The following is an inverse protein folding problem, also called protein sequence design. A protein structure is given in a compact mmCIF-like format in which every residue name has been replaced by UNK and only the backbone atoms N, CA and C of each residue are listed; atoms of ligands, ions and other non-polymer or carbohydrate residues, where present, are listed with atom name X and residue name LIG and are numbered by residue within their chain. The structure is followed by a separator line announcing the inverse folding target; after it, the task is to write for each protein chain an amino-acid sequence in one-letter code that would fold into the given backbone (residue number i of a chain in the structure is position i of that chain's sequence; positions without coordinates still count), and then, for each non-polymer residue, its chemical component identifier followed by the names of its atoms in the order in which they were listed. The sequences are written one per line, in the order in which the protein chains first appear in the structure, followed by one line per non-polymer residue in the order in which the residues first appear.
data_IF_664373099598
#
_entry.id   IF_664373099598
#
_cell.length_a   1.000
_cell.length_b   1.000
_cell.length_c   1.000
_cell.angle_alpha   90.00
_cell.angle_beta   90.00
_cell.angle_gamma   90.00
#
_symmetry.space_group_name_H-M   'P 1'
#
loop_
_entity.id
_entity.type
_entity.pdbx_description
1 polymer ?
#
# COMPACT_ATOMS: atom_id res chain seq x y z
N UNK A 1 -20.58 38.27 -51.30
CA UNK A 1 -21.28 37.06 -51.82
C UNK A 1 -20.87 36.02 -51.75
N UNK A 2 -21.48 34.98 -50.64
CA UNK A 2 -21.18 33.47 -50.95
C UNK A 2 -20.61 33.33 -48.93
N UNK A 3 -21.70 32.87 -48.17
CA UNK A 3 -21.65 32.36 -46.90
C UNK A 3 -20.99 31.06 -46.80
N UNK A 4 -19.96 30.53 -46.28
CA UNK A 4 -20.17 29.15 -45.97
C UNK A 4 -20.19 28.80 -44.63
N UNK A 5 -20.48 27.37 -44.23
CA UNK A 5 -21.66 27.43 -43.03
C UNK A 5 -20.35 26.88 -41.83
N UNK A 6 -20.62 26.79 -40.63
CA UNK A 6 -20.02 26.29 -39.28
C UNK A 6 -20.64 25.00 -38.88
N UNK A 7 -19.58 24.09 -39.33
CA UNK A 7 -19.72 22.90 -38.63
C UNK A 7 -19.54 22.95 -36.76
N UNK A 8 -20.75 22.11 -36.09
CA UNK A 8 -20.78 22.04 -34.64
C UNK A 8 -19.75 20.90 -34.46
N UNK A 9 -18.99 20.33 -33.58
CA UNK A 9 -18.53 19.64 -33.04
C UNK A 9 -19.36 18.48 -32.35
N UNK A 10 -19.04 17.06 -32.89
CA UNK A 10 -20.18 16.24 -31.71
C UNK A 10 -20.37 16.33 -30.59
N UNK A 11 -21.59 15.95 -29.66
CA UNK A 11 -21.21 15.59 -28.14
C UNK A 11 -20.87 14.22 -27.77
N UNK A 12 -20.09 14.57 -26.88
CA UNK A 12 -19.38 13.18 -27.01
C UNK A 12 -19.89 12.50 -25.17
N UNK A 13 -20.77 11.48 -24.99
CA UNK A 13 -21.23 11.31 -23.54
C UNK A 13 -20.31 11.18 -22.60
N UNK A 14 -20.63 11.52 -21.62
CA UNK A 14 -20.56 11.42 -20.10
C UNK A 14 -20.63 9.84 -19.80
N UNK A 15 -19.69 9.01 -20.13
CA UNK A 15 -19.76 7.63 -19.03
C UNK A 15 -18.58 7.73 -18.25
N UNK A 16 -18.42 7.60 -16.97
CA UNK A 16 -17.34 8.05 -16.27
C UNK A 16 -17.08 6.10 -15.85
N UNK A 17 -16.10 5.58 -16.05
CA UNK A 17 -15.72 4.01 -15.91
C UNK A 17 -14.81 4.33 -15.03
N UNK A 18 -14.50 4.29 -13.94
CA UNK A 18 -13.20 3.98 -12.83
C UNK A 18 -13.09 2.76 -13.56
N UNK A 19 -11.84 2.76 -14.35
CA UNK A 19 -10.93 1.45 -14.51
C UNK A 19 -10.00 1.26 -14.19
N UNK A 20 -9.93 0.61 -12.85
CA UNK A 20 -8.64 -0.02 -12.65
C UNK A 20 -8.36 -1.08 -13.37
N UNK A 21 -6.85 -1.07 -13.73
CA UNK A 21 -5.80 -2.19 -14.74
C UNK A 21 -6.39 -3.14 -14.96
N UNK A 22 -6.68 -2.91 -16.27
CA UNK A 22 -7.31 -4.28 -16.99
C UNK A 22 -5.84 -4.46 -18.14
N UNK A 23 -4.84 -5.47 -17.45
CA UNK A 23 -3.85 -5.65 -18.47
C UNK A 23 -4.41 -7.42 -19.24
N UNK A 24 -4.17 -6.81 -20.59
CA UNK A 24 -4.89 -7.44 -21.71
C UNK A 24 -3.70 -8.74 -21.58
N UNK A 25 -4.17 -9.91 -21.18
CA UNK A 25 -3.20 -10.55 -21.67
C UNK A 25 -3.50 -11.73 -22.65
N UNK A 26 -2.45 -11.62 -23.76
CA UNK A 26 -3.07 -12.45 -24.98
C UNK A 26 -3.01 -14.00 -24.79
N UNK A 27 -3.93 -15.00 -24.23
CA UNK A 27 -4.28 -16.03 -24.81
C UNK A 27 -4.02 -17.25 -25.52
N UNK A 28 -2.48 -17.63 -25.82
CA UNK A 28 -2.66 -18.79 -27.22
C UNK A 28 -3.35 -19.80 -26.60
N UNK A 29 -4.07 -20.35 -27.15
CA UNK A 29 -4.69 -21.64 -27.11
C UNK A 29 -3.88 -22.38 -27.57
N UNK A 30 -3.54 -23.65 -26.81
CA UNK A 30 -2.99 -25.00 -27.11
C UNK A 30 -3.85 -26.25 -26.91
N UNK A 31 -4.03 -27.28 -27.77
CA UNK A 31 -5.29 -28.32 -27.67
C UNK A 31 -4.70 -29.26 -26.59
N UNK A 32 -6.36 -29.51 -26.24
CA UNK A 32 -6.74 -30.46 -24.81
C UNK A 32 -6.21 -32.07 -26.00
N UNK A 33 -5.86 -32.39 -24.57
CA UNK A 33 -5.52 -34.21 -24.92
C UNK A 33 -5.91 -34.41 -23.64
N UNK A 34 -7.20 -35.46 -23.73
CA UNK A 34 -7.87 -36.03 -22.69
C UNK A 34 -6.98 -37.51 -22.14
N UNK A 35 -7.48 -37.54 -21.16
CA UNK A 35 -6.67 -38.48 -20.40
C UNK A 35 -8.04 -39.03 -19.27
N UNK A 36 -8.48 -40.34 -19.04
CA UNK A 36 -9.03 -40.86 -18.61
C UNK A 36 -8.71 -41.16 -17.26
N UNK A 37 -9.67 -40.95 -16.24
CA UNK A 37 -9.48 -41.50 -14.91
C UNK A 37 -9.51 -43.18 -14.40
N UNK A 38 -9.15 -43.26 -13.73
CA UNK A 38 -9.37 -44.47 -12.75
C UNK A 38 -10.20 -44.64 -12.02
N UNK A 39 -11.80 -45.15 -11.67
CA UNK A 39 -12.17 -45.16 -10.92
C UNK A 39 -11.72 -45.14 -9.27
N UNK A 40 -12.13 -43.80 -8.32
CA UNK A 40 -11.70 -44.46 -6.48
C UNK A 40 -12.62 -45.36 -6.05
N UNK A 41 -12.57 -46.15 -5.53
CA UNK A 41 -12.79 -47.20 -4.41
C UNK A 41 -12.54 -46.46 -3.36
N UNK A 42 -14.41 -46.23 -2.86
CA UNK A 42 -14.47 -45.84 -1.43
C UNK A 42 -14.37 -47.07 -0.02
N UNK A 43 -13.40 -46.17 0.80
CA UNK A 43 -13.50 -47.17 1.91
C UNK A 43 -13.82 -46.16 3.20
N UNK A 44 -15.09 -47.08 3.64
CA UNK A 44 -15.58 -46.09 4.77
C UNK A 44 -14.60 -45.69 6.10
N UNK A 45 -14.63 -44.99 6.56
CA UNK A 45 -13.32 -44.72 7.86
C UNK A 45 -14.40 -44.32 8.87
N UNK A 46 -14.02 -45.35 10.16
CA UNK A 46 -14.70 -45.13 11.49
C UNK A 46 -14.88 -44.14 12.40
N UNK A 47 -15.76 -43.56 13.37
CA UNK A 47 -15.62 -42.55 13.90
C UNK A 47 -14.95 -42.56 15.23
N UNK A 48 -14.13 -41.65 15.06
CA UNK A 48 -12.81 -41.56 16.40
C UNK A 48 -13.34 -40.98 17.81
N UNK A 49 -13.01 -41.60 18.79
CA UNK A 49 -13.81 -41.36 19.88
C UNK A 49 -13.26 -40.27 20.35
N UNK A 50 -14.08 -39.51 21.50
CA UNK A 50 -14.19 -38.22 21.90
C UNK A 50 -13.05 -38.23 22.99
N UNK A 51 -12.08 -36.92 23.10
CA UNK A 51 -11.19 -37.15 23.79
C UNK A 51 -11.99 -36.45 25.10
N UNK A 52 -11.25 -37.11 26.25
CA UNK A 52 -11.68 -37.40 28.16
C UNK A 52 -11.49 -35.71 28.74
N UNK A 53 -11.90 -35.11 29.26
CA UNK A 53 -12.00 -33.48 30.17
C UNK A 53 -10.55 -33.67 30.96
N UNK A 54 -10.11 -32.67 30.39
CA UNK A 54 -8.74 -32.21 31.01
C UNK A 54 -9.36 -31.54 32.29
N UNK A 55 -7.92 -31.98 33.01
CA UNK A 55 -7.97 -31.73 35.06
C UNK A 55 -7.94 -29.95 34.81
N UNK A 56 -8.99 -29.40 35.53
CA UNK A 56 -9.28 -27.98 36.16
C UNK A 56 -7.64 -27.80 36.73
N UNK A 57 -6.94 -26.59 36.28
CA UNK A 57 -5.99 -25.35 36.49
C UNK A 57 -6.21 -24.53 37.27
N UNK A 58 -5.97 -24.65 38.44
CA UNK A 58 -6.26 -23.52 39.34
C UNK A 58 -4.90 -22.77 39.21
N UNK A 59 -4.91 -21.43 37.94
CA UNK A 59 -3.98 -20.68 38.29
C UNK A 59 -4.25 -18.99 38.60
N UNK A 60 -3.66 -18.89 39.87
CA UNK A 60 -3.87 -17.77 40.20
C UNK A 60 -3.93 -16.83 39.06
N UNK A 61 -4.87 -15.74 39.09
CA UNK A 61 -5.35 -14.56 38.39
C UNK A 61 -3.91 -14.26 38.30
N UNK A 62 -2.95 -13.36 37.14
CA UNK A 62 -2.28 -12.80 36.82
C UNK A 62 -3.12 -11.42 36.71
N UNK A 63 -2.66 -10.07 37.28
CA UNK A 63 -3.22 -8.76 37.54
C UNK A 63 -3.21 -8.68 35.79
N UNK A 64 -4.38 -8.16 35.43
CA UNK A 64 -4.67 -8.12 33.39
C UNK A 64 -3.43 -6.75 33.60
N UNK A 65 -3.07 -7.09 32.13
CA UNK A 65 -1.90 -5.64 31.90
C UNK A 65 -3.07 -5.05 31.23
N UNK A 66 -3.00 -3.66 31.58
CA UNK A 66 -3.39 -2.58 31.13
C UNK A 66 -3.32 -2.97 29.30
N UNK A 67 -4.61 -3.47 28.78
CA UNK A 67 -4.79 -3.06 27.38
C UNK A 67 -4.99 -1.69 27.10
N UNK A 68 -3.84 -1.45 26.40
CA UNK A 68 -3.89 -0.06 25.51
C UNK A 68 -4.70 -0.44 24.57
N UNK A 69 -5.70 -0.05 24.12
CA UNK A 69 -7.05 -0.42 23.68
C UNK A 69 -6.37 0.30 21.80
N UNK A 70 -6.64 -0.33 20.90
CA UNK A 70 -6.47 0.02 19.82
C UNK A 70 -7.74 1.28 19.53
N UNK A 71 -6.46 2.18 18.53
CA UNK A 71 -7.16 4.11 18.04
C UNK A 71 -8.75 3.39 17.63
N UNK A 72 -9.47 4.12 17.74
CA UNK A 72 -10.98 4.44 17.54
C UNK A 72 -11.29 3.81 15.48
N UNK A 73 -10.31 4.76 15.00
CA UNK A 73 -10.16 4.57 13.67
C UNK A 73 -9.46 3.48 12.97
N UNK A 74 -8.91 2.41 13.67
CA UNK A 74 -8.12 1.16 13.61
C UNK A 74 -9.12 0.32 13.68
N UNK A 75 -9.70 0.34 14.88
CA UNK A 75 -10.98 -0.57 14.82
C UNK A 75 -12.28 -0.75 14.02
N UNK A 76 -12.48 0.22 13.59
CA UNK A 76 -13.77 0.50 13.17
C UNK A 76 -13.26 -0.07 11.63
N UNK A 77 -12.14 0.56 10.92
CA UNK A 77 -11.86 0.13 9.44
C UNK A 77 -11.50 -1.46 9.88
N UNK A 78 -10.84 -2.30 10.80
CA UNK A 78 -10.80 -3.73 11.03
C UNK A 78 -12.19 -4.44 10.95
N UNK A 79 -12.90 -3.41 11.86
CA UNK A 79 -14.33 -4.55 11.68
C UNK A 79 -15.14 -3.93 10.72
N UNK A 80 -14.39 -3.25 9.94
CA UNK A 80 -15.30 -3.00 8.20
C UNK A 80 -14.98 -4.21 7.40
N UNK A 81 -13.32 -3.95 7.06
CA UNK A 81 -13.14 -4.38 6.24
C UNK A 81 -12.56 -6.04 6.24
N UNK A 82 -11.73 -6.62 7.69
CA UNK A 82 -11.01 -7.11 7.83
C UNK A 82 -12.03 -8.21 8.23
N UNK A 83 -11.94 -9.82 7.80
CA UNK A 83 -12.87 -10.72 7.73
C UNK A 83 -12.62 -11.75 9.19
N UNK A 84 -13.28 -12.12 9.72
CA UNK A 84 -12.92 -13.43 11.22
C UNK A 84 -11.96 -14.00 10.58
N UNK A 85 -11.46 -14.73 9.34
CA UNK A 85 -10.60 -15.59 8.76
C UNK A 85 -9.43 -14.44 8.16
N UNK A 86 -9.17 -13.26 8.70
CA UNK A 86 -8.63 -12.41 8.25
C UNK A 86 -8.31 -11.92 6.29
N UNK A 87 -9.15 -12.10 6.09
CA UNK A 87 -9.33 -11.42 4.89
C UNK A 87 -9.35 -10.34 4.39
N UNK A 88 -8.82 -9.61 3.98
CA UNK A 88 -9.07 -8.02 3.59
C UNK A 88 -9.64 -7.41 2.57
N UNK A 89 -11.01 -7.00 2.70
CA UNK A 89 -11.65 -6.66 0.96
C UNK A 89 -12.13 -5.49 1.14
N UNK A 90 -11.59 -5.13 -0.06
CA UNK A 90 -12.60 -3.43 -1.06
C UNK A 90 -13.68 -3.86 -1.72
N UNK A 91 -14.75 -3.42 -0.90
CA UNK A 91 -16.27 -3.88 -0.91
C UNK A 91 -16.42 -2.88 -2.01
N UNK A 92 -16.07 -1.64 -2.52
CA UNK A 92 -15.62 -0.96 -4.01
C UNK A 92 -16.00 -1.58 -4.94
N UNK A 93 -15.46 -2.91 -4.88
CA UNK A 93 -15.02 -3.65 -6.28
C UNK A 93 -16.15 -4.83 -6.59
N UNK A 94 -16.82 -4.94 -7.83
CA UNK A 94 -17.88 -6.10 -8.12
C UNK A 94 -17.00 -7.62 -7.51
N UNK A 95 -15.95 -7.58 -7.58
CA UNK A 95 -15.32 -8.64 -7.67
C UNK A 95 -15.24 -8.83 -6.14
N UNK A 96 -15.91 -7.56 -5.06
CA UNK A 96 -14.99 -7.73 -3.60
C UNK A 96 -13.39 -8.32 -3.45
N UNK A 97 -13.04 -7.52 -4.26
CA UNK A 97 -11.12 -8.03 -4.07
C UNK A 97 -10.66 -7.79 -3.25
N UNK A 98 -9.81 -8.87 -2.80
CA UNK A 98 -8.58 -8.74 -1.57
C UNK A 98 -7.59 -8.45 -2.45
N UNK A 99 -6.72 -8.07 -2.09
CA UNK A 99 -5.15 -7.51 -2.76
C UNK A 99 -4.16 -7.75 -1.97
N UNK A 100 -2.82 -8.11 -2.48
CA UNK A 100 -1.87 -8.08 -1.67
C UNK A 100 -1.34 -7.02 -0.98
N UNK A 101 -1.27 -5.76 -1.83
CA UNK A 101 -1.48 -4.09 -0.81
C UNK A 101 -2.24 -4.26 0.36
N UNK A 102 -3.31 -4.72 -0.07
CA UNK A 102 -4.57 -4.44 1.34
C UNK A 102 -4.05 -5.43 2.42
N UNK A 103 -3.61 -6.82 2.15
CA UNK A 103 -3.27 -7.60 3.20
C UNK A 103 -1.87 -6.51 3.93
N UNK A 104 -1.17 -6.19 2.95
CA UNK A 104 0.54 -6.02 3.41
C UNK A 104 0.17 -4.58 4.45
N UNK A 105 -0.86 -3.68 3.93
CA UNK A 105 -1.40 -2.35 5.13
C UNK A 105 -2.08 -3.00 6.68
N UNK A 106 -2.82 -3.97 6.23
CA UNK A 106 -3.44 -4.53 7.00
C UNK A 106 -2.53 -4.98 8.25
N UNK A 107 -1.33 -5.53 7.71
CA UNK A 107 -0.11 -6.54 8.71
C UNK A 107 0.34 -4.80 9.39
N UNK A 108 0.85 -4.21 8.67
CA UNK A 108 1.37 -2.62 9.11
C UNK A 108 0.50 -2.03 10.19
N UNK A 109 -0.64 -2.03 9.88
CA UNK A 109 -1.45 -0.70 10.90
C UNK A 109 -1.77 -2.07 12.42
N UNK A 110 -1.87 -3.52 12.10
CA UNK A 110 -2.08 -4.49 13.21
C UNK A 110 -0.73 -4.34 13.95
N UNK A 111 0.36 -4.55 13.26
CA UNK A 111 1.63 -4.56 14.08
C UNK A 111 1.84 -2.16 14.99
N UNK A 112 1.26 -1.48 14.22
CA UNK A 112 1.31 -0.09 14.83
C UNK A 112 0.22 -0.08 16.06
N UNK A 113 -0.87 -0.66 15.66
CA UNK A 113 -1.93 -1.11 16.65
C UNK A 113 -1.91 -2.08 17.96
N UNK A 114 -0.38 -2.61 18.22
CA UNK A 114 -0.60 -3.88 18.83
C UNK A 114 -1.46 -5.23 18.73
N UNK A 115 -2.03 -5.07 17.36
CA UNK A 115 -2.90 -6.05 17.26
C UNK A 115 -2.78 -7.39 16.74
N UNK A 116 -1.96 -8.30 17.91
CA UNK A 116 -1.28 -9.64 17.21
C UNK A 116 -2.16 -10.81 17.02
N UNK A 117 -3.93 -10.93 17.24
CA UNK A 117 -4.76 -11.90 16.90
C UNK A 117 -5.31 -11.44 15.44
N UNK A 118 -5.46 -9.96 15.13
CA UNK A 118 -5.85 -9.61 13.33
C UNK A 118 -4.14 -9.75 12.94
N UNK A 119 -3.09 -9.47 12.93
CA UNK A 119 -2.00 -9.84 12.25
C UNK A 119 -1.55 -11.08 12.30
N UNK A 120 -2.22 -12.09 13.26
CA UNK A 120 -1.74 -13.57 12.82
C UNK A 120 -3.16 -14.10 11.39
N UNK A 121 -3.99 -13.67 11.91
CA UNK A 121 -5.63 -14.12 10.79
C UNK A 121 -4.60 -13.23 9.79
N UNK A 122 -4.37 -11.99 9.66
CA UNK A 122 -4.07 -11.23 8.52
C UNK A 122 -2.99 -12.19 7.31
N UNK A 123 -1.78 -12.85 8.37
CA UNK A 123 -1.03 -13.35 7.40
C UNK A 123 -1.31 -15.00 7.08
N UNK A 124 -1.94 -15.69 8.07
CA UNK A 124 -2.60 -17.19 7.66
C UNK A 124 -3.50 -17.06 6.54
N UNK A 125 -4.02 -15.86 6.35
CA UNK A 125 -4.83 -15.84 4.94
C UNK A 125 -4.53 -15.31 4.07
N UNK A 126 -3.05 -14.78 3.65
CA UNK A 126 -2.56 -14.36 2.83
C UNK A 126 -1.67 -15.10 2.19
N UNK A 127 -0.99 -16.05 3.08
CA UNK A 127 0.21 -17.71 3.01
C UNK A 127 -1.17 -18.46 2.19
N UNK A 128 -2.54 -18.61 2.87
CA UNK A 128 -3.08 -19.54 2.12
C UNK A 128 -3.99 -19.68 1.30
N UNK A 129 -4.17 -18.12 0.71
CA UNK A 129 -5.10 -17.93 -0.69
C UNK A 129 -4.00 -17.14 -1.34
N UNK A 130 -2.91 -16.20 -1.15
CA UNK A 130 -2.02 -15.57 -2.22
C UNK A 130 -0.64 -16.11 -2.11
N UNK A 131 -0.30 -16.64 -1.62
CA UNK A 131 1.61 -17.72 -1.83
C UNK A 131 1.11 -18.92 -1.49
N UNK A 132 0.02 -19.97 -2.00
CA UNK A 132 0.00 -21.03 -2.29
C UNK A 132 0.42 -21.75 -1.03
N UNK A 133 0.30 -21.51 0.03
CA UNK A 133 0.32 -21.93 1.61
C UNK A 133 1.88 -21.30 1.89
N UNK A 134 2.49 -20.57 1.77
CA UNK A 134 3.90 -20.14 2.28
C UNK A 134 4.48 -19.10 1.42
N UNK A 135 4.30 -17.91 2.31
CA UNK A 135 5.52 -16.88 1.90
C UNK A 135 7.16 -17.00 1.84
N UNK A 136 7.48 -18.22 2.32
CA UNK A 136 8.89 -18.67 2.53
C UNK A 136 8.94 -19.11 1.09
N UNK A 137 8.25 -19.88 0.36
CA UNK A 137 8.02 -20.32 -0.79
C UNK A 137 7.77 -19.18 -2.01
N UNK A 138 7.08 -18.29 -2.42
CA UNK A 138 6.00 -18.14 -2.87
C UNK A 138 5.95 -16.40 -2.76
N UNK A 139 6.08 -15.33 -3.59
CA UNK A 139 5.68 -14.46 -3.91
C UNK A 139 4.00 -14.46 -3.75
N UNK A 140 2.90 -13.72 -3.40
CA UNK A 140 1.98 -13.18 -3.03
C UNK A 140 1.35 -13.03 -4.67
N UNK A 141 0.31 -13.74 -4.85
CA UNK A 141 -0.40 -13.09 -6.35
C UNK A 141 -1.32 -11.72 -5.46
N UNK A 142 -1.08 -11.15 -7.04
CA UNK A 142 -1.93 -9.23 -6.00
C UNK A 142 -2.82 -9.34 -5.70
N UNK A 143 -4.10 -10.41 -6.61
CA UNK A 143 -5.50 -9.87 -6.40
C UNK A 143 -5.93 -11.43 -6.35
N UNK A 144 -6.62 -11.23 -5.52
CA UNK A 144 -8.57 -12.34 -5.28
C UNK A 144 -9.39 -11.82 -5.40
N UNK A 145 -10.38 -12.43 -5.44
CA UNK A 145 -11.91 -12.28 -5.17
C UNK A 145 -12.34 -13.35 -5.60
N UNK A 146 -13.86 -12.42 -6.67
CA UNK A 146 -15.04 -13.56 -7.23
C UNK A 146 -14.63 -13.40 -8.61
N UNK A 147 -14.93 -14.95 -9.00
CA UNK A 147 -13.87 -14.82 -10.35
C UNK A 147 -15.62 -14.72 -11.30
N UNK A 148 -15.48 -13.82 -12.58
CA UNK A 148 -16.31 -14.34 -13.80
C UNK A 148 -17.06 -15.22 -13.21
N UNK A 149 -16.81 -16.63 -13.90
CA UNK A 149 -16.91 -18.03 -13.84
C UNK A 149 -17.97 -18.67 -12.67
N UNK A 150 -17.65 -17.70 -11.32
CA UNK A 150 -18.38 -18.30 -10.27
C UNK A 150 -17.33 -18.58 -9.29
N UNK A 151 -17.73 -18.81 -8.21
CA UNK A 151 -16.55 -19.22 -7.03
C UNK A 151 -15.77 -18.19 -6.52
N UNK A 152 -14.64 -17.98 -5.86
CA UNK A 152 -13.54 -17.47 -5.08
C UNK A 152 -12.43 -17.93 -5.58
N UNK A 153 -11.44 -17.10 -5.82
CA UNK A 153 -9.98 -17.54 -6.14
C UNK A 153 -8.91 -16.11 -6.26
N UNK A 154 -7.33 -16.87 -6.75
CA UNK A 154 -6.75 -16.28 -7.71
C UNK A 154 -7.20 -15.40 -8.79
N UNK A 155 -7.44 -13.98 -8.76
CA UNK A 155 -7.90 -13.55 -10.16
C UNK A 155 -6.81 -12.92 -11.17
N UNK A 156 -5.58 -12.28 -10.55
CA UNK A 156 -4.05 -12.20 -11.41
C UNK A 156 -2.65 -12.88 -10.17
N UNK A 157 -2.45 -13.62 -10.95
CA UNK A 157 -1.61 -14.64 -9.91
C UNK A 157 0.01 -13.72 -9.97
N UNK A 158 0.20 -12.76 -10.91
CA UNK A 158 0.94 -11.34 -10.78
C UNK A 158 1.59 -11.48 -9.11
N UNK A 159 2.80 -10.93 -9.03
CA UNK A 159 2.94 -10.58 -7.83
C UNK A 159 2.88 -8.56 -7.16
N UNK A 160 3.05 -8.13 -6.54
CA UNK A 160 3.54 -6.62 -6.64
C UNK A 160 4.32 -6.27 -5.48
N UNK A 161 5.72 -5.68 -5.94
CA UNK A 161 6.64 -5.70 -5.30
C UNK A 161 6.47 -4.54 -4.27
N UNK A 162 5.47 -3.50 -4.14
CA UNK A 162 5.23 -2.82 -3.38
C UNK A 162 4.50 -3.54 -1.83
N UNK A 163 3.71 -4.47 -2.22
CA UNK A 163 3.09 -5.12 -1.63
C UNK A 163 3.94 -6.02 -0.89
N UNK A 164 5.18 -6.86 -1.46
CA UNK A 164 5.93 -7.96 -0.89
C UNK A 164 6.86 -6.86 -0.03
N UNK A 165 7.41 -5.66 -0.59
CA UNK A 165 8.36 -4.88 0.33
C UNK A 165 7.74 -4.49 1.68
N UNK A 166 6.20 -4.39 1.70
CA UNK A 166 5.82 -3.77 3.25
C UNK A 166 5.35 -5.00 3.99
N UNK A 167 4.84 -6.53 3.11
CA UNK A 167 4.53 -7.83 3.80
C UNK A 167 6.35 -8.60 4.48
N UNK A 168 6.80 -8.16 4.15
CA UNK A 168 8.76 -8.33 4.12
C UNK A 168 8.85 -7.60 5.49
N UNK A 169 8.70 -6.05 5.32
CA UNK A 169 8.80 -5.02 6.14
C UNK A 169 7.95 -5.40 7.54
N UNK A 170 6.86 -5.52 7.27
CA UNK A 170 6.13 -5.87 8.45
C UNK A 170 6.17 -7.04 9.48
N UNK A 171 6.74 -8.35 8.47
CA UNK A 171 7.27 -9.30 9.45
C UNK A 171 8.24 -9.30 10.28
N UNK A 172 9.29 -8.66 9.39
CA UNK A 172 10.51 -8.14 10.34
C UNK A 172 10.56 -6.99 11.35
N UNK A 173 9.32 -6.63 11.50
CA UNK A 173 9.37 -5.43 12.47
C UNK A 173 8.31 -6.18 13.50
N UNK A 174 7.23 -6.78 13.13
CA UNK A 174 7.03 -7.79 14.30
C UNK A 174 7.97 -8.72 14.90
N UNK A 175 9.04 -9.14 14.15
CA UNK A 175 9.96 -10.27 14.52
C UNK A 175 10.68 -9.36 15.22
N UNK A 176 10.96 -8.26 15.36
CA UNK A 176 11.59 -7.34 15.98
C UNK A 176 10.92 -6.89 17.13
N UNK A 177 10.00 -6.12 17.08
CA UNK A 177 9.25 -5.71 18.37
C UNK A 177 8.04 -6.67 18.94
N UNK A 178 7.93 -7.89 18.39
CA UNK A 178 7.31 -8.57 19.69
C UNK A 178 8.61 -9.69 20.06
N UNK A 179 9.54 -9.70 19.55
CA UNK A 179 10.49 -11.01 19.58
C UNK A 179 10.45 -12.40 19.16
N UNK A 180 9.86 -12.43 18.53
CA UNK A 180 9.03 -13.40 17.37
C UNK A 180 10.38 -14.32 15.73
N UNK A 181 11.37 -14.75 16.32
CA UNK A 181 11.83 -14.86 15.42
C UNK A 181 11.41 -15.58 14.00
N UNK A 182 10.22 -16.18 14.00
CA UNK A 182 8.98 -16.67 13.16
C UNK A 182 8.95 -16.02 12.32
N UNK A 183 8.44 -14.75 12.45
CA UNK A 183 8.08 -13.56 11.79
C UNK A 183 9.40 -13.12 10.91
N UNK A 184 10.53 -12.89 11.77
CA UNK A 184 11.64 -12.58 11.26
C UNK A 184 12.38 -13.27 10.18
N UNK A 185 12.15 -14.72 10.48
CA UNK A 185 12.76 -15.53 9.55
C UNK A 185 11.81 -15.28 8.16
N UNK A 186 10.75 -15.57 8.37
CA UNK A 186 9.74 -15.53 7.12
C UNK A 186 9.90 -13.96 6.06
N UNK A 187 9.77 -13.27 6.92
CA UNK A 187 10.24 -11.54 6.06
C UNK A 187 11.07 -11.67 5.99
N UNK A 188 12.57 -12.38 6.22
CA UNK A 188 13.55 -12.13 5.33
C UNK A 188 13.94 -13.20 4.31
N UNK A 189 13.07 -14.29 4.15
CA UNK A 189 12.87 -15.30 3.06
C UNK A 189 11.86 -14.37 2.00
N UNK A 190 10.82 -13.90 2.20
CA UNK A 190 10.06 -12.95 1.29
C UNK A 190 11.07 -12.04 0.74
N UNK A 191 11.84 -11.30 1.29
CA UNK A 191 12.86 -10.14 0.92
C UNK A 191 13.86 -10.79 0.11
N UNK A 192 14.34 -12.18 0.33
CA UNK A 192 15.26 -12.43 -0.54
C UNK A 192 14.82 -13.39 -1.94
N UNK A 193 13.43 -13.39 -1.86
CA UNK A 193 12.78 -13.75 -3.24
C UNK A 193 12.59 -12.61 -4.21
N UNK A 194 12.25 -11.21 -3.04
CA UNK A 194 11.69 -10.25 -3.99
C UNK A 194 13.34 -9.64 -4.83
N UNK A 195 14.29 -9.88 -3.89
CA UNK A 195 15.55 -9.85 -4.48
C UNK A 195 16.22 -10.60 -6.07
N UNK A 196 15.77 -11.45 -5.72
CA UNK A 196 15.85 -12.84 -6.77
C UNK A 196 14.83 -12.06 -8.32
N UNK A 197 13.06 -12.10 -7.70
CA UNK A 197 12.26 -11.83 -8.50
C UNK A 197 12.04 -10.90 -9.10
N UNK A 198 12.80 -9.39 -8.09
CA UNK A 198 11.77 -8.32 -8.76
C UNK A 198 12.92 -6.88 -8.87
N UNK A 199 14.08 -7.56 -8.98
CA UNK A 199 15.18 -6.95 -8.72
C UNK A 199 16.41 -7.22 -9.26
N UNK A 200 16.16 -6.36 -10.80
CA UNK A 200 16.92 -7.01 -12.18
C UNK A 200 18.01 -5.67 -12.12
N UNK A 201 18.98 -5.49 -12.83
CA UNK A 201 20.14 -4.90 -13.48
C UNK A 201 20.14 -3.97 -14.49
N UNK A 202 19.15 -3.17 -15.12
CA UNK A 202 18.44 -2.27 -16.16
C UNK A 202 19.76 -1.96 -16.53
N UNK A 203 20.13 -2.07 -18.07
CA UNK A 203 21.01 -1.45 -19.06
C UNK A 203 20.73 0.03 -18.41
N UNK A 204 22.30 0.67 -18.14
CA UNK A 204 22.89 1.78 -18.29
C UNK A 204 22.60 2.51 -17.43
N UNK A 205 21.65 1.98 -15.84
CA UNK A 205 21.18 2.57 -14.50
C UNK A 205 21.86 1.46 -13.84
N UNK A 206 21.95 0.33 -13.81
CA UNK A 206 22.17 -0.45 -12.28
C UNK A 206 20.87 -1.13 -11.74
N UNK A 207 20.79 -1.72 -10.82
CA UNK A 207 20.03 -2.39 -10.00
C UNK A 207 18.95 -1.21 -9.78
N UNK A 208 17.04 -2.08 -9.88
CA UNK A 208 16.07 -1.37 -9.76
C UNK A 208 14.90 -2.28 -9.48
N UNK A 209 14.01 -2.14 -8.44
CA UNK A 209 13.03 -2.41 -8.37
C UNK A 209 11.94 -2.78 -9.37
N UNK A 210 11.35 -3.56 -9.79
CA UNK A 210 10.40 -3.69 -10.74
C UNK A 210 9.33 -3.62 -10.47
N UNK A 211 8.26 -3.25 -10.81
CA UNK A 211 6.78 -3.43 -9.96
C UNK A 211 5.67 -4.92 -9.88
N UNK A 212 6.54 -6.37 -10.72
CA UNK A 212 6.29 -7.44 -10.78
C UNK A 212 7.33 -8.10 -11.53
N UNK A 213 7.85 -9.62 -11.03
CA UNK A 213 8.50 -9.96 -11.33
C UNK A 213 8.64 -10.63 -12.99
N UNK A 214 9.75 -10.06 -13.33
CA UNK A 214 9.59 -10.03 -15.63
C UNK A 214 9.14 -8.84 -15.40
N UNK A 215 8.96 -8.06 -15.40
CA UNK A 215 8.10 -6.80 -15.56
C UNK A 215 8.84 -6.16 -16.94
N UNK A 216 8.81 -6.36 -17.79
CA UNK A 216 9.32 -6.15 -19.22
C UNK A 216 8.54 -5.00 -19.69
N UNK A 217 9.15 -3.47 -20.07
CA UNK A 217 8.25 -3.01 -21.09
C UNK A 217 8.63 -3.20 -22.73
N UNK A 218 7.95 -2.92 -23.49
CA UNK A 218 7.68 -3.47 -24.76
C UNK A 218 9.45 -2.98 -25.23
N UNK A 219 10.12 -3.70 -25.91
CA UNK A 219 11.60 -2.65 -26.28
C UNK A 219 12.44 -2.28 -25.09
N UNK A 220 13.37 -1.38 -25.48
CA UNK A 220 14.55 -0.82 -24.32
C UNK A 220 14.28 -0.04 -23.60
N UNK A 221 12.91 -0.40 -22.83
CA UNK A 221 12.22 0.54 -21.63
C UNK A 221 11.48 -0.32 -20.31
N UNK A 222 11.31 -0.01 -19.43
CA UNK A 222 11.22 -0.72 -17.86
C UNK A 222 9.91 -0.01 -17.34
N UNK A 223 8.85 -0.63 -17.19
CA UNK A 223 7.99 0.84 -16.84
C UNK A 223 8.14 0.29 -15.20
N UNK A 224 8.41 1.31 -14.37
CA UNK A 224 8.39 1.68 -13.25
C UNK A 224 6.86 2.17 -12.30
N UNK A 225 7.34 2.01 -11.10
CA UNK A 225 5.82 2.96 -10.03
C UNK A 225 6.94 3.59 -8.78
N UNK A 226 6.66 4.38 -8.85
CA UNK A 226 7.41 5.61 -7.86
C UNK A 226 6.99 5.46 -6.82
N UNK A 227 5.62 5.11 -6.42
CA UNK A 227 4.79 4.84 -4.98
C UNK A 227 5.00 3.48 -4.50
N UNK A 228 6.16 2.68 -5.10
CA UNK A 228 6.36 1.37 -4.88
C UNK A 228 7.42 0.75 -4.29
N UNK A 229 8.38 2.41 -4.13
CA UNK A 229 9.49 2.05 -3.19
C UNK A 229 9.85 3.28 -2.14
N UNK A 230 9.31 2.81 -1.16
CA UNK A 230 9.05 3.90 0.01
C UNK A 230 10.49 4.12 0.94
N UNK A 231 11.36 4.86 1.21
CA UNK A 231 12.49 5.42 0.99
C UNK A 231 13.06 4.59 2.66
N UNK A 232 11.95 4.81 3.68
CA UNK A 232 12.21 4.39 4.76
C UNK A 232 11.73 2.64 4.59
N UNK A 233 11.49 1.96 3.90
CA UNK A 233 11.63 0.48 3.68
C UNK A 233 12.83 0.49 3.15
N UNK A 234 13.20 1.05 2.14
CA UNK A 234 14.48 0.98 1.76
C UNK A 234 15.92 0.89 2.61
N UNK A 235 15.69 1.74 3.41
CA UNK A 235 16.96 2.16 4.35
C UNK A 235 17.10 0.76 5.08
N UNK A 236 15.51 0.69 6.09
CA UNK A 236 15.27 -0.74 6.55
C UNK A 236 16.51 -1.92 6.02
N UNK A 237 15.88 -2.31 4.64
CA UNK A 237 16.50 -3.56 4.09
C UNK A 237 18.12 -2.95 3.94
N UNK A 238 18.51 -2.15 3.84
CA UNK A 238 20.13 -1.75 3.47
C UNK A 238 20.65 -2.37 4.81
N UNK A 239 20.12 -2.45 5.92
CA UNK A 239 20.91 -2.53 7.08
C UNK A 239 19.82 -4.49 7.88
N UNK A 240 18.83 -4.75 6.89
CA UNK A 240 18.48 -6.17 6.92
C UNK A 240 19.39 -7.43 5.75
N UNK A 241 19.84 -6.16 5.39
CA UNK A 241 20.30 -7.39 3.87
C UNK A 241 21.47 -6.37 3.55
N UNK A 242 22.97 -6.28 4.46
CA UNK A 242 23.63 -5.55 3.48
C UNK A 242 24.42 -5.64 2.21
N UNK A 243 24.23 -6.81 2.18
CA UNK A 243 25.19 -7.03 0.86
C UNK A 243 24.60 -7.46 0.16
N UNK A 244 22.66 -6.80 0.29
CA UNK A 244 21.62 -6.98 -1.03
C UNK A 244 21.75 -5.81 -1.89
N UNK A 245 20.82 -5.31 -2.75
CA UNK A 245 20.51 -4.82 -3.97
C UNK A 245 20.50 -2.87 -2.92
N UNK A 246 19.99 -2.81 -2.23
CA UNK A 246 19.22 -2.09 -1.55
C UNK A 246 19.60 -0.85 -1.50
N UNK A 247 20.98 -0.48 -1.49
CA UNK A 247 22.41 0.80 -1.22
C UNK A 247 21.38 1.78 -3.20
N UNK A 248 22.24 0.30 -4.14
CA UNK A 248 22.00 0.77 -4.95
C UNK A 248 20.47 1.07 -5.41
N UNK A 249 19.35 0.59 -5.20
CA UNK A 249 18.33 0.63 -5.18
C UNK A 249 17.67 2.13 -5.11
N UNK A 250 18.15 2.31 -3.72
CA UNK A 250 17.71 3.71 -3.27
C UNK A 250 18.63 5.24 -3.88
N UNK A 251 19.91 4.50 -4.38
CA UNK A 251 20.30 5.55 -5.30
C UNK A 251 19.43 5.72 -6.51
N UNK A 252 19.20 4.55 -7.01
CA UNK A 252 18.59 4.95 -8.61
C UNK A 252 17.16 5.21 -8.04
N UNK A 253 16.31 4.77 -7.04
CA UNK A 253 15.04 5.28 -6.84
C UNK A 253 15.35 7.06 -6.43
N UNK A 254 16.28 7.69 -5.74
CA UNK A 254 16.32 9.27 -5.56
C UNK A 254 16.72 9.79 -6.97
N UNK A 255 17.53 9.26 -7.80
CA UNK A 255 17.55 9.50 -9.37
C UNK A 255 16.15 9.58 -10.65
N UNK A 256 15.88 8.63 -10.05
CA UNK A 256 14.32 8.50 -10.28
C UNK A 256 13.52 9.80 -10.34
N UNK A 257 13.02 10.13 -9.04
CA UNK A 257 12.58 11.31 -8.42
C UNK A 257 13.31 12.73 -9.28
N UNK A 258 14.25 12.60 -9.14
CA UNK A 258 15.02 14.03 -9.73
C UNK A 258 14.56 13.92 -11.64
N UNK A 259 14.55 12.46 -12.24
CA UNK A 259 14.37 12.49 -13.39
C UNK A 259 12.78 12.95 -14.45
N UNK A 260 11.55 12.45 -12.76
CA UNK A 260 10.15 12.40 -13.50
C UNK A 260 9.38 13.88 -12.40
N UNK A 261 9.95 14.61 -11.87
CA UNK A 261 8.89 15.32 -11.43
C UNK A 261 9.65 17.14 -11.85
N UNK A 262 9.89 17.05 -12.74
CA UNK A 262 10.08 18.49 -13.71
C UNK A 262 9.32 19.85 -12.57
N UNK A 263 7.82 19.25 -12.71
CA UNK A 263 7.52 20.59 -12.19
C UNK A 263 6.60 20.28 -10.24
N UNK A 264 7.69 19.33 -9.94
CA UNK A 264 7.58 18.92 -8.30
C UNK A 264 6.43 18.02 -8.39
N UNK A 265 5.95 17.52 -8.74
CA UNK A 265 4.53 16.73 -9.12
C UNK A 265 5.18 14.75 -9.75
N UNK A 266 4.70 14.22 -8.91
CA UNK A 266 5.20 12.72 -8.73
C UNK A 266 4.11 12.33 -9.71
N UNK A 267 4.64 11.32 -10.85
CA UNK A 267 4.08 10.43 -11.80
C UNK A 267 3.39 9.36 -11.18
N UNK A 268 2.07 8.82 -11.41
CA UNK A 268 1.40 7.46 -11.16
C UNK A 268 2.55 6.46 -11.84
N UNK A 269 2.78 6.42 -12.46
CA UNK A 269 4.07 5.68 -13.60
C UNK A 269 4.94 6.29 -14.05
N UNK A 270 6.22 5.64 -14.28
CA UNK A 270 7.33 6.38 -15.62
C UNK A 270 7.88 4.87 -16.11
N UNK A 271 9.21 5.16 -16.43
CA UNK A 271 10.17 4.25 -17.12
C UNK A 271 11.19 4.58 -17.56
N UNK A 272 11.99 3.64 -17.72
CA UNK A 272 13.66 3.90 -17.59
C UNK A 272 13.56 3.26 -18.71
N UNK A 273 14.46 4.69 -19.79
CA UNK A 273 15.22 4.63 -20.89
C UNK A 273 16.17 3.56 -21.23
N UNK A 274 16.90 2.59 -21.91
CA UNK A 274 18.18 2.30 -22.10
C UNK A 274 18.69 3.45 -23.26
N UNK A 275 18.09 3.76 -24.11
CA UNK A 275 18.41 4.21 -25.37
C UNK A 275 18.23 6.01 -24.59
N UNK A 276 17.51 6.26 -24.44
CA UNK A 276 17.55 7.66 -23.24
C UNK A 276 18.83 7.69 -22.44
N UNK A 277 18.92 6.98 -22.05
CA UNK A 277 19.75 6.62 -20.71
C UNK A 277 19.66 7.94 -19.62
N UNK A 278 17.81 7.78 -19.41
CA UNK A 278 17.17 8.65 -18.56
C UNK A 278 16.08 7.48 -18.25
N UNK A 279 15.08 8.07 -17.07
CA UNK A 279 13.81 7.96 -16.88
C UNK A 279 13.15 8.76 -17.83
N UNK A 280 11.89 8.29 -17.89
CA UNK A 280 11.11 8.98 -19.16
C UNK A 280 9.20 8.74 -18.75
N UNK A 281 8.43 9.06 -19.45
CA UNK A 281 7.17 9.32 -19.25
C UNK A 281 6.72 7.80 -19.63
N UNK A 282 6.12 7.57 -18.45
CA UNK A 282 5.39 5.78 -19.04
C UNK A 282 4.67 5.58 -19.87
N UNK A 283 5.26 4.70 -20.80
CA UNK A 283 4.40 4.15 -22.58
C UNK A 283 3.05 3.86 -22.59
N UNK A 284 2.65 3.70 -21.40
CA UNK A 284 1.21 3.31 -21.55
C UNK A 284 0.10 4.16 -20.57
N UNK A 285 0.82 5.01 -19.45
CA UNK A 285 -0.29 6.05 -18.25
C UNK A 285 0.75 7.54 -18.63
N UNK A 286 1.46 7.38 -19.83
CA UNK A 286 2.07 9.01 -20.23
C UNK A 286 2.86 9.40 -18.12
N UNK A 287 2.31 11.12 -18.40
CA UNK A 287 2.91 11.93 -17.31
C UNK A 287 2.40 12.12 -16.06
N UNK A 288 0.83 11.69 -16.29
CA UNK A 288 -0.51 11.35 -14.82
C UNK A 288 0.29 10.97 -13.40
N UNK A 289 0.08 11.80 -12.77
CA UNK A 289 0.09 11.80 -11.21
C UNK A 289 -1.20 11.56 -10.42
N UNK A 290 -1.52 11.31 -9.86
CA UNK A 290 -3.09 10.72 -9.22
C UNK A 290 -3.24 9.78 -8.15
N UNK A 291 -3.53 8.63 -8.10
CA UNK A 291 -3.74 7.53 -7.21
C UNK A 291 -2.59 6.74 -7.07
N UNK A 292 -1.74 6.49 -7.48
CA UNK A 292 -0.55 5.95 -7.33
C UNK A 292 0.63 7.15 -6.60
N UNK A 293 0.64 8.03 -7.53
CA UNK A 293 1.46 9.52 -6.91
C UNK A 293 1.30 10.07 -5.54
N UNK A 294 0.02 10.07 -5.06
CA UNK A 294 -0.41 10.28 -4.03
C UNK A 294 0.64 9.79 -2.64
N UNK A 295 0.78 8.49 -3.08
CA UNK A 295 1.37 7.66 -1.83
C UNK A 295 3.20 8.10 -1.81
N UNK A 296 3.80 8.78 -3.22
CA UNK A 296 4.84 9.46 -3.27
C UNK A 296 4.99 10.64 -1.72
N UNK A 297 4.05 11.16 -1.84
CA UNK A 297 4.41 12.41 -0.96
C UNK A 297 3.84 12.20 0.30
N UNK A 298 2.94 11.36 1.00
CA UNK A 298 2.96 10.19 1.98
C UNK A 298 3.98 9.16 2.45
N UNK A 299 4.73 9.11 1.86
CA UNK A 299 6.63 8.21 1.99
C UNK A 299 7.31 9.30 2.21
N UNK A 300 7.14 10.44 1.68
CA UNK A 300 8.53 11.72 1.86
C UNK A 300 7.92 12.40 2.87
N UNK A 301 7.09 12.61 2.90
CA UNK A 301 6.62 12.83 4.63
C UNK A 301 6.73 12.25 6.07
N UNK A 302 6.57 10.80 5.88
CA UNK A 302 7.19 10.00 6.87
C UNK A 302 8.59 9.89 6.71
N UNK A 303 9.17 10.27 6.08
CA UNK A 303 10.74 9.74 6.08
C UNK A 303 11.77 10.46 7.06
N UNK A 304 12.39 9.79 7.79
CA UNK A 304 12.86 10.00 9.04
C UNK A 304 13.34 11.86 8.87
N UNK A 305 13.58 13.05 10.21
CA UNK A 305 13.71 13.91 10.20
C UNK A 305 15.73 13.66 9.54
N UNK A 306 16.31 12.91 10.16
CA UNK A 306 17.43 12.37 9.99
C UNK A 306 18.19 11.44 8.82
N UNK A 307 16.92 11.61 7.80
CA UNK A 307 17.71 10.67 6.45
C UNK A 307 18.28 12.06 5.59
N UNK A 308 19.54 11.75 5.33
CA UNK A 308 20.23 12.64 4.55
C UNK A 308 19.46 12.99 3.18
N UNK A 309 18.63 12.10 2.41
CA UNK A 309 17.89 12.13 1.04
C UNK A 309 16.49 13.29 1.50
N UNK A 310 16.35 13.54 2.49
CA UNK A 310 14.48 14.24 3.16
C UNK A 310 14.89 15.26 2.30
N UNK A 311 15.31 16.24 2.59
CA UNK A 311 14.92 17.79 2.71
C UNK A 311 15.46 17.85 1.06
N UNK A 312 16.50 17.20 0.23
CA UNK A 312 16.30 16.74 -1.10
C UNK A 312 14.76 16.55 -2.19
N UNK A 313 14.77 15.28 -1.30
CA UNK A 313 13.08 15.36 -1.86
C UNK A 313 12.30 15.47 -1.39
N UNK A 314 12.06 16.47 -0.55
CA UNK A 314 10.59 17.32 -0.27
C UNK A 314 11.21 18.00 -1.35
N UNK A 315 12.37 18.87 -1.57
CA UNK A 315 12.43 20.36 -2.18
C UNK A 315 11.91 19.20 -3.64
N UNK A 316 12.29 18.66 -4.52
CA UNK A 316 12.09 17.63 -5.47
C UNK A 316 10.39 17.67 -5.71
N UNK A 317 9.78 17.30 -4.24
CA UNK A 317 8.39 17.25 -4.28
C UNK A 317 7.32 18.30 -4.49
N UNK A 318 8.46 19.35 -4.65
CA UNK A 318 7.26 20.64 -3.70
C UNK A 318 5.91 20.89 -4.54
N UNK A 319 5.40 20.32 -5.61
CA UNK A 319 3.92 20.66 -5.97
C UNK A 319 2.98 21.43 -5.67
N UNK A 320 2.62 19.82 -4.86
CA UNK A 320 1.25 19.80 -3.60
C UNK A 320 1.56 21.14 -3.05
N UNK A 321 2.83 21.18 -2.48
CA UNK A 321 2.95 22.41 -1.45
C UNK A 321 2.23 23.90 -2.74
N UNK A 322 2.94 24.23 -3.62
CA UNK A 322 2.65 25.15 -3.89
C UNK A 322 1.54 25.09 -4.16
N UNK A 323 0.46 24.44 -4.76
CA UNK A 323 -0.62 25.01 -5.11
C UNK A 323 -1.64 25.23 -4.19
N UNK A 324 -1.31 24.37 -2.47
CA UNK A 324 -1.92 24.78 -1.19
C UNK A 324 -1.35 26.46 -1.22
N UNK A 325 -0.49 26.46 -1.16
CA UNK A 325 -0.13 27.65 -0.53
C UNK A 325 -0.61 28.90 -1.73
N UNK A 326 -1.36 28.80 -2.76
CA UNK A 326 -2.17 29.67 -4.15
C UNK A 326 -3.52 29.19 -3.25
N UNK A 327 -4.07 28.33 -2.08
CA UNK A 327 -4.93 28.09 -2.08
C UNK A 327 -5.95 27.26 -2.84
N UNK A 328 -5.61 26.45 -3.50
CA UNK A 328 -5.66 26.08 -4.69
C UNK A 328 -6.44 24.41 -3.68
N UNK A 329 -7.16 23.53 -4.76
CA UNK A 329 -8.13 22.40 -3.38
C UNK A 329 -6.62 21.62 -4.46
N UNK A 330 -6.88 20.56 -3.44
CA UNK A 330 -5.93 18.97 -3.89
C UNK A 330 -6.76 18.41 -5.05
N UNK A 331 -5.46 18.27 -6.24
CA UNK A 331 -6.28 17.90 -7.38
C UNK A 331 -6.39 16.52 -7.21
N UNK A 332 -7.75 15.95 -8.30
CA UNK A 332 -7.70 14.01 -8.44
C UNK A 332 -6.29 13.55 -9.53
N UNK A 333 -6.06 14.69 -10.00
CA UNK A 333 -4.79 14.47 -11.56
C UNK A 333 -4.26 15.40 -11.68
N UNK A 334 -2.87 15.11 -11.82
CA UNK A 334 -2.01 16.41 -12.47
C UNK A 334 -0.88 15.80 -14.21
N UNK A 335 -0.78 16.36 -14.64
CA UNK A 335 -0.02 16.25 -15.87
C UNK A 335 0.98 16.88 -15.15
N UNK A 336 2.26 15.72 -15.04
CA UNK A 336 3.62 16.54 -14.07
C UNK A 336 4.65 16.74 -15.16
N UNK A 337 4.51 16.68 -16.48
CA UNK A 337 5.54 18.14 -17.06
C UNK A 337 4.58 19.54 -17.62
N UNK A 338 3.48 19.33 -17.15
CA UNK A 338 2.89 20.89 -17.91
C UNK A 338 2.41 21.74 -16.38
N UNK A 339 2.27 20.65 -15.49
CA UNK A 339 1.87 21.06 -13.84
C UNK A 339 0.34 21.42 -14.12
N UNK A 340 -0.95 21.47 -15.20
CA UNK A 340 -2.03 21.10 -15.30
C UNK A 340 -2.44 20.54 -14.17
N UNK A 341 -3.46 21.21 -13.56
CA UNK A 341 -4.22 19.59 -12.85
C UNK A 341 -5.86 19.95 -13.14
N UNK A 342 -6.51 18.48 -12.88
CA UNK A 342 -7.96 18.71 -13.01
C UNK A 342 -8.53 17.76 -11.95
N UNK A 343 -10.09 17.59 -11.91
CA UNK A 343 -10.87 17.01 -10.66
C UNK A 343 -10.56 17.79 -9.42
N UNK A 344 -11.37 17.01 -8.43
CA UNK A 344 -10.83 17.42 -6.87
C UNK A 344 -10.60 16.16 -6.07
N UNK A 345 -9.60 16.03 -5.77
CA UNK A 345 -9.15 14.98 -5.00
C UNK A 345 -9.94 14.25 -4.05
N UNK A 346 -10.48 12.93 -4.00
CA UNK A 346 -11.27 12.54 -2.97
C UNK A 346 -10.32 12.65 -1.35
N UNK A 347 -11.14 12.10 -0.40
CA UNK A 347 -10.72 12.44 0.94
C UNK A 347 -9.25 11.82 1.48
N UNK A 348 -9.01 10.65 0.78
CA UNK A 348 -7.98 10.16 1.55
C UNK A 348 -6.57 10.64 0.80
N UNK A 349 -6.81 11.61 0.10
CA UNK A 349 -5.50 12.70 -0.41
C UNK A 349 -5.09 13.43 0.66
N UNK A 350 -6.32 14.03 1.26
CA UNK A 350 -6.45 14.91 2.17
C UNK A 350 -5.42 14.32 3.46
N UNK A 351 -5.69 13.12 3.98
CA UNK A 351 -4.93 12.26 4.78
C UNK A 351 -3.20 11.50 4.32
N UNK A 352 -3.67 11.50 2.64
CA UNK A 352 -1.65 11.18 2.20
C UNK A 352 -0.88 12.15 2.56
N UNK A 353 -1.60 13.36 2.28
CA UNK A 353 -0.55 14.99 2.27
C UNK A 353 -0.48 15.29 3.86
N UNK A 354 -0.68 14.75 4.88
CA UNK A 354 -0.61 15.63 6.55
C UNK A 354 0.73 15.29 6.66
N UNK A 355 1.49 14.31 6.52
CA UNK A 355 2.67 14.03 7.54
C UNK A 355 4.10 14.68 6.18
N UNK A 356 3.55 14.99 4.68
CA UNK A 356 3.99 15.91 3.59
C UNK A 356 4.22 17.11 4.17
N UNK A 357 2.66 17.86 4.54
CA UNK A 357 2.66 18.63 4.95
C UNK A 357 3.41 19.36 6.60
N UNK A 358 2.99 18.42 7.25
CA UNK A 358 4.20 18.65 9.17
C UNK A 358 5.53 18.86 8.41
N UNK A 359 6.06 18.06 7.27
CA UNK A 359 7.39 17.68 7.23
C UNK A 359 7.95 18.63 6.36
N UNK A 360 6.94 19.72 5.99
CA UNK A 360 7.84 20.96 4.97
C UNK A 360 7.10 22.49 6.11
N UNK A 361 6.38 22.10 7.44
CA UNK A 361 6.33 23.09 8.08
C UNK A 361 4.75 23.66 7.77
N UNK A 362 4.23 23.35 6.77
CA UNK A 362 3.28 24.16 6.19
C UNK A 362 1.78 24.20 6.52
N UNK A 363 2.01 24.90 7.82
CA UNK A 363 0.81 24.99 9.19
C UNK A 363 -0.76 25.39 8.92
N UNK A 364 -0.68 25.91 7.73
CA UNK A 364 -2.21 26.48 7.09
C UNK A 364 -2.80 25.99 6.50
N UNK A 365 -1.53 25.20 5.41
CA UNK A 365 -2.11 23.96 4.50
C UNK A 365 -2.67 22.64 5.33
N UNK A 366 -1.58 22.61 6.00
CA UNK A 366 -2.05 21.34 7.17
C UNK A 366 -2.86 21.68 7.69
N UNK A 367 -3.35 22.31 8.76
CA UNK A 367 -4.91 22.73 9.10
C UNK A 367 -6.02 22.82 8.62
N UNK A 368 -5.96 23.07 7.42
CA UNK A 368 -6.92 22.90 6.23
C UNK A 368 -6.93 21.66 5.79
N UNK A 369 -6.08 20.60 5.33
CA UNK A 369 -6.34 19.53 5.49
C UNK A 369 -6.75 18.61 6.31
N UNK A 370 -6.20 18.88 7.58
CA UNK A 370 -6.82 18.13 9.31
C UNK A 370 -8.64 18.21 8.73
N UNK A 371 -8.26 19.73 8.89
CA UNK A 371 -10.38 20.24 8.74
C UNK A 371 -11.15 19.26 8.40
N UNK A 372 -10.75 18.89 6.50
CA UNK A 372 -11.26 17.77 5.90
C UNK A 372 -11.57 16.71 6.08
N UNK A 373 -10.59 15.89 7.15
CA UNK A 373 -10.71 14.40 7.01
C UNK A 373 -11.20 14.07 8.33
N UNK A 374 -12.33 13.20 8.16
CA UNK A 374 -13.25 12.60 10.01
C UNK A 374 -12.01 12.91 10.78
N UNK A 375 -12.95 13.05 12.46
CA UNK A 375 -12.07 12.94 13.39
C UNK A 375 -10.86 14.67 13.60
N UNK A 376 -11.17 15.53 12.78
CA UNK A 376 -10.29 16.57 12.52
C UNK A 376 -10.66 17.47 13.64
N UNK A 377 -10.07 17.35 14.17
CA UNK A 377 -9.85 19.06 15.63
C UNK A 377 -10.59 20.12 15.90
N UNK A 378 -11.72 20.62 14.64
CA UNK A 378 -12.85 21.20 14.49
C UNK A 378 -14.22 20.64 14.01
N UNK A 379 -14.63 20.36 15.49
CA UNK A 379 -16.17 20.02 15.56
C UNK A 379 -16.68 21.54 15.05
N UNK A 380 -17.69 21.29 13.92
CA UNK A 380 -18.41 22.57 13.86
C UNK A 380 -19.38 22.44 14.58
N UNK A 381 -19.97 23.59 15.43
CA UNK A 381 -20.83 23.21 16.15
C UNK A 381 -22.34 22.96 15.62
N UNK A 382 -22.99 22.42 15.98
CA UNK A 382 -24.11 21.29 15.82
C UNK A 382 -25.41 22.65 15.42
N UNK A 383 -25.11 23.11 14.37
CA UNK A 383 -26.29 23.78 13.96
C UNK A 383 -26.81 22.84 12.70
N UNK A 384 -27.70 22.23 12.87
CA UNK A 384 -28.84 21.78 12.27
C UNK A 384 -28.99 20.07 12.36
N UNK A 385 -30.35 20.14 13.36
CA UNK A 385 -31.42 18.94 13.55
C UNK A 385 -32.27 19.19 12.07
N UNK A 386 -31.20 17.65 11.39
CA UNK A 386 -32.23 17.20 10.18
C UNK A 386 -31.42 15.71 10.32
N UNK A 387 -32.66 14.28 10.44
CA UNK A 387 -32.39 13.34 10.25
C UNK A 387 -32.03 13.08 8.71
N UNK A 388 -30.71 13.20 8.74
CA UNK A 388 -29.85 13.12 7.62
C UNK A 388 -29.32 11.37 7.83
N UNK A 389 -29.17 10.42 6.69
CA UNK A 389 -29.15 9.32 7.49
C UNK A 389 -27.46 9.27 6.81
N UNK A 390 -26.81 8.36 7.57
CA UNK A 390 -25.38 8.20 8.44
C UNK A 390 -25.05 8.64 6.84
N UNK A 391 -23.42 9.48 6.70
CA UNK A 391 -23.26 9.23 5.72
C UNK A 391 -22.66 8.28 5.29
N UNK A 392 -22.64 7.80 3.67
CA UNK A 392 -21.82 6.53 2.82
C UNK A 392 -20.46 6.51 3.74
N UNK A 393 -20.14 5.47 3.90
CA UNK A 393 -18.64 5.35 4.07
C UNK A 393 -17.93 5.19 3.09
N UNK A 394 -16.23 5.72 3.17
CA UNK A 394 -15.35 5.83 2.76
C UNK A 394 -15.05 4.88 1.77
N UNK A 395 -14.25 4.63 0.59
CA UNK A 395 -14.27 3.82 -0.24
C UNK A 395 -12.86 3.27 0.27
N UNK A 396 -12.75 1.94 0.59
CA UNK A 396 -11.41 1.46 0.78
C UNK A 396 -9.84 2.00 0.55
N UNK A 397 -9.45 2.60 -0.18
CA UNK A 397 -8.22 3.26 -1.11
C UNK A 397 -8.34 3.86 0.45
N UNK A 398 -9.29 5.28 0.28
CA UNK A 398 -9.71 6.66 1.19
C UNK A 398 -9.17 6.36 2.70
N UNK A 399 -9.57 5.19 3.24
CA UNK A 399 -9.41 4.59 4.33
C UNK A 399 -8.43 4.35 4.87
N UNK A 400 -7.85 3.65 4.05
CA UNK A 400 -6.26 3.17 4.02
C UNK A 400 -5.40 4.94 4.41
N UNK A 401 -5.51 5.43 3.31
CA UNK A 401 -4.80 6.79 3.42
C UNK A 401 -4.91 7.83 4.60
N UNK A 402 -6.35 7.76 4.95
CA UNK A 402 -6.17 8.49 5.98
C UNK A 402 -6.19 7.94 7.24
N UNK A 403 -6.03 6.41 7.68
CA UNK A 403 -5.00 5.41 9.01
C UNK A 403 -3.43 5.84 9.04
N UNK A 404 -3.00 6.28 7.20
CA UNK A 404 -1.46 5.90 7.36
C UNK A 404 -1.64 7.95 7.89
N UNK A 405 -2.28 8.70 7.64
CA UNK A 405 -1.62 10.41 7.90
C UNK A 405 -2.46 10.09 9.05
N UNK A 406 -3.21 10.12 9.66
CA UNK A 406 -3.98 10.22 11.12
C UNK A 406 -3.28 9.71 11.62
N UNK A 407 -2.48 8.55 11.90
CA UNK A 407 -1.90 7.90 13.02
C UNK A 407 -0.32 8.24 12.93
N UNK A 408 0.11 8.59 11.63
CA UNK A 408 1.36 9.33 11.96
C UNK A 408 1.04 10.63 12.77
N UNK A 409 0.42 11.54 12.35
CA UNK A 409 -0.27 12.97 12.76
C UNK A 409 -0.13 12.92 14.09
N UNK A 410 -1.01 11.54 15.05
CA UNK A 410 -0.95 11.37 16.55
C UNK A 410 -0.03 10.79 16.96
N UNK A 411 1.08 10.40 16.55
CA UNK A 411 2.20 10.29 16.48
C UNK A 411 2.24 8.78 17.24
N UNK A 412 1.55 8.00 16.35
CA UNK A 412 1.43 6.09 16.88
C UNK A 412 2.47 5.97 15.81
N UNK A 413 3.27 6.04 15.28
CA UNK A 413 4.04 5.68 14.79
C UNK A 413 5.13 6.58 14.66
N UNK A 414 5.91 6.77 14.13
CA UNK A 414 7.34 6.84 12.97
C UNK A 414 8.46 6.09 12.91
N UNK A 415 9.22 6.41 12.08
CA UNK A 415 10.41 5.94 10.99
C UNK A 415 11.55 6.11 11.87
N UNK A 416 12.78 5.68 11.89
CA UNK A 416 13.95 6.00 12.35
C UNK A 416 14.63 6.15 11.13
N UNK A 417 15.76 6.67 11.40
CA UNK A 417 16.88 7.01 10.07
C UNK A 417 17.09 5.90 9.63
N UNK A 418 17.11 4.79 9.99
CA UNK A 418 17.50 3.30 9.32
C UNK A 418 16.26 2.68 8.90
N UNK A 419 14.84 3.44 8.82
CA UNK A 419 13.50 2.54 8.36
C UNK A 419 13.07 2.09 9.68
N UNK A 420 13.36 1.27 10.93
CA UNK A 420 13.05 1.24 12.15
C UNK A 420 11.74 1.61 11.96
N UNK A 421 10.69 0.75 12.75
CA UNK A 421 9.29 1.43 13.03
C UNK A 421 9.42 1.36 14.72
N UNK A 422 9.21 2.57 14.98
CA UNK A 422 8.80 3.41 16.48
C UNK A 422 7.09 3.22 16.53
N UNK A 423 7.09 2.46 17.41
CA UNK A 423 5.37 2.75 18.07
C UNK A 423 5.20 3.20 19.31
N UNK A 424 4.49 4.43 19.48
CA UNK A 424 3.83 4.55 20.37
C UNK A 424 3.27 3.71 21.90
N UNK A 425 2.65 2.15 21.09
CA UNK A 425 2.49 1.71 22.73
C UNK A 425 3.95 0.71 23.12
N UNK A 426 4.74 1.26 22.17
CA UNK A 426 6.07 0.55 22.95
C UNK A 426 6.76 1.60 24.42
N UNK A 427 6.08 2.88 24.09
CA UNK A 427 6.46 4.07 25.34
C UNK A 427 5.35 4.10 26.39
N UNK A 428 3.81 4.04 25.69
CA UNK A 428 2.98 4.55 26.27
C UNK A 428 2.54 3.68 27.43
N UNK A 429 2.66 2.21 26.78
CA UNK A 429 1.96 1.00 27.36
C UNK A 429 3.09 -0.04 28.38
N UNK A 430 4.01 0.60 28.80
CA UNK A 430 5.21 0.36 29.88
C UNK A 430 4.37 0.07 31.25
N UNK A 431 4.12 -1.18 31.23
CA UNK A 431 3.60 -1.01 32.96
C UNK A 431 4.62 -0.31 33.99
N UNK A 432 5.10 0.64 34.91
CA UNK A 432 5.54 0.67 35.93
C UNK A 432 6.18 0.33 35.88
N UNK A 433 7.69 0.62 36.11
CA UNK A 433 8.95 -0.27 36.55
C UNK A 433 8.65 0.57 37.92
N UNK A 434 8.65 -0.41 39.48
CA UNK A 434 8.43 0.09 40.60
C UNK A 434 10.10 0.70 40.50
N UNK A 435 10.02 1.99 41.37
CA UNK A 435 11.06 2.10 41.80
C UNK A 435 12.26 1.80 42.53
#
# INVERSE_FOLDING_TARGET
MRRSPTSRPPDSPLAGRRSLLAAAGLALALPKMASAAPAATTVAQAPAPAPAPAPASNAAATPAAATCHPATDWAAFAARHIQPDGRVIDFNTAQQQSTSEGQSYALFFALVHNDRDIFARVLAWTEANLAGGSLAKQLPAWQWGRKPEGGWGVLDANAASDSDLWISYALMEAGRLWNDNRYRTLGRSLLAMVVRDEVISLPGLGRMLLPWPKSVASGPQWRLNPSYMPLQLLRYFQQADPTGPWHEVTDNTLRMFGGVTPKGFAPDWCAWSQDARAFVADPQKGVTGSYDAIRVYLWAGMLSDKDPARKMLLAQLRGPRLLLADKQPVPEYVDTVTGVVRGMAPLGFSGALLPYLKALDETDALATQVARVPGGRAALPPTATTSAAAPAPLPYYEQVLLLFGQAWLDGRYEFGRNGQLQTSWRTLCRPNRPA
#
